data_IF_642595563739
#
_entry.id   IF_642595563739
#
_cell.length_a   1.000
_cell.length_b   1.000
_cell.length_c   1.000
_cell.angle_alpha   90.00
_cell.angle_beta   90.00
_cell.angle_gamma   90.00
#
_symmetry.space_group_name_H-M   'P 1'
#
loop_
_entity.id
_entity.type
_entity.pdbx_description
1 polymer ?
#
# COMPACT_ATOMS: atom_id res chain seq x y z
N UNK A 1 -15.40 -4.33 -5.63
CA UNK A 1 -14.65 -4.64 -4.54
C UNK A 1 -13.53 -4.13 -5.63
N UNK A 2 -12.17 -3.41 -4.42
CA UNK A 2 -11.21 -2.83 -5.39
C UNK A 2 -9.58 -3.35 -5.35
N UNK A 3 -8.77 -3.67 -6.57
CA UNK A 3 -8.05 -4.60 -6.25
C UNK A 3 -6.12 -3.70 -6.66
N UNK A 4 -5.97 -3.43 -5.49
CA UNK A 4 -4.09 -2.68 -5.92
C UNK A 4 -2.82 -4.03 -6.20
N UNK A 5 -3.03 -3.48 -7.36
CA UNK A 5 -1.49 -4.20 -7.91
C UNK A 5 -0.08 -3.63 -8.03
N UNK A 6 0.69 -3.83 -7.29
CA UNK A 6 2.04 -2.98 -7.51
C UNK A 6 2.89 -3.84 -8.13
N UNK A 7 4.10 -3.08 -8.96
CA UNK A 7 5.37 -3.76 -9.68
C UNK A 7 5.69 -4.84 -8.34
N UNK A 8 6.12 -6.17 -8.30
CA UNK A 8 6.64 -6.78 -7.37
C UNK A 8 8.20 -6.67 -7.22
N UNK A 9 8.94 -6.01 -7.86
CA UNK A 9 9.93 -5.74 -7.11
C UNK A 9 9.79 -4.10 -6.33
N UNK A 10 9.48 -3.83 -6.41
CA UNK A 10 8.64 -2.18 -5.84
C UNK A 10 7.89 -3.09 -4.23
N UNK A 11 7.24 -3.35 -4.62
CA UNK A 11 6.61 -4.99 -3.29
C UNK A 11 8.16 -5.45 -2.27
N UNK A 12 8.39 -5.96 -2.90
CA UNK A 12 9.36 -7.03 -2.07
C UNK A 12 10.37 -5.78 -1.48
N UNK A 13 11.12 -4.65 -2.18
CA UNK A 13 11.39 -3.87 -1.37
C UNK A 13 10.71 -3.02 -0.25
N UNK A 14 9.47 -3.11 -0.89
CA UNK A 14 8.50 -2.01 0.17
C UNK A 14 8.47 -3.23 1.37
N UNK A 15 7.93 -4.53 1.53
CA UNK A 15 8.06 -5.13 2.18
C UNK A 15 9.32 -5.51 3.29
N UNK A 16 10.59 -5.68 2.57
CA UNK A 16 11.62 -5.98 3.50
C UNK A 16 11.64 -4.89 3.98
N UNK A 17 11.43 -3.85 4.39
CA UNK A 17 11.67 -2.27 4.97
C UNK A 17 10.46 -2.46 6.15
N UNK A 18 8.78 -2.64 5.89
CA UNK A 18 7.99 -3.00 6.67
C UNK A 18 8.53 -4.38 7.91
N UNK A 19 9.13 -5.24 7.10
CA UNK A 19 9.22 -6.43 8.15
C UNK A 19 10.51 -6.13 8.84
N UNK A 20 11.50 -4.92 8.81
CA UNK A 20 12.33 -4.93 9.83
C UNK A 20 11.83 -4.19 10.74
N UNK A 21 11.29 -3.37 9.93
CA UNK A 21 10.64 -2.06 11.08
C UNK A 21 9.61 -2.83 11.92
N UNK A 22 8.87 -3.54 11.69
CA UNK A 22 7.68 -4.12 12.59
C UNK A 22 8.48 -4.87 13.52
N UNK A 23 8.22 -5.33 14.43
CA UNK A 23 8.26 -6.19 15.58
C UNK A 23 7.79 -7.41 15.78
N UNK A 24 6.16 -7.23 14.84
CA UNK A 24 5.16 -8.76 14.86
C UNK A 24 5.41 -9.39 13.95
N UNK A 25 6.44 -8.88 13.05
CA UNK A 25 6.75 -10.09 12.19
C UNK A 25 8.53 -10.34 11.65
N UNK A 26 8.87 -11.59 11.49
CA UNK A 26 10.35 -12.08 11.27
C UNK A 26 10.90 -10.89 10.60
N UNK A 27 11.99 -10.61 11.44
CA UNK A 27 13.12 -9.54 10.56
C UNK A 27 13.91 -10.41 9.92
N UNK A 28 14.63 -9.91 8.77
CA UNK A 28 15.82 -10.55 8.40
C UNK A 28 16.89 -9.45 7.72
N UNK A 29 18.21 -10.36 8.43
CA UNK A 29 19.52 -10.04 8.58
C UNK A 29 20.01 -9.06 7.27
N UNK A 30 19.61 -9.72 6.19
CA UNK A 30 20.06 -9.39 5.03
C UNK A 30 19.05 -9.43 4.03
N UNK A 31 19.25 -8.89 2.41
CA UNK A 31 18.41 -8.51 1.66
C UNK A 31 17.88 -9.61 1.16
N UNK A 32 19.07 -10.31 0.69
CA UNK A 32 18.92 -11.92 0.13
C UNK A 32 17.91 -12.88 0.67
N UNK A 33 18.55 -12.85 2.19
CA UNK A 33 17.61 -13.60 2.93
C UNK A 33 16.15 -13.75 2.89
N UNK A 34 15.95 -12.30 3.06
CA UNK A 34 14.15 -11.97 2.77
C UNK A 34 13.88 -12.53 1.43
N UNK A 35 15.12 -11.57 0.12
CA UNK A 35 14.45 -12.17 -1.18
C UNK A 35 13.98 -13.62 -1.73
N UNK A 36 14.98 -14.29 -0.93
CA UNK A 36 14.84 -15.95 -1.12
C UNK A 36 13.46 -16.29 -0.34
N UNK A 37 13.20 -15.57 0.90
CA UNK A 37 12.13 -16.06 1.78
C UNK A 37 11.21 -15.41 0.88
N UNK A 38 11.08 -14.54 0.30
CA UNK A 38 9.56 -13.50 -0.57
C UNK A 38 9.42 -14.54 -1.76
N UNK A 39 10.31 -14.98 -2.63
CA UNK A 39 10.28 -15.80 -3.72
C UNK A 39 10.12 -16.96 -2.98
N UNK A 40 9.95 -17.73 -2.21
CA UNK A 40 9.98 -19.04 -1.64
C UNK A 40 8.86 -19.65 -1.56
N UNK A 41 7.92 -17.98 -0.90
CA UNK A 41 6.84 -18.05 -0.30
C UNK A 41 6.54 -18.39 0.78
N UNK A 42 8.33 -18.88 1.78
CA UNK A 42 8.47 -19.03 2.89
C UNK A 42 8.21 -18.08 4.24
N UNK A 43 8.45 -16.55 3.92
CA UNK A 43 8.38 -15.49 4.43
C UNK A 43 6.89 -15.20 4.94
N UNK A 44 6.74 -14.89 6.35
CA UNK A 44 5.25 -14.03 6.97
C UNK A 44 4.70 -13.26 6.53
N UNK A 45 4.63 -12.99 5.04
CA UNK A 45 3.84 -12.28 4.09
C UNK A 45 2.98 -13.13 4.48
N UNK A 46 1.24 -12.07 4.44
CA UNK A 46 0.05 -12.29 4.39
C UNK A 46 -0.13 -13.23 3.14
N UNK A 47 -1.49 -14.02 3.39
CA UNK A 47 -1.29 -15.39 2.64
C UNK A 47 -1.44 -14.30 1.01
N UNK A 48 -1.84 -13.53 0.87
CA UNK A 48 -2.06 -13.03 -0.01
C UNK A 48 -1.11 -12.60 -1.64
N UNK A 49 0.32 -12.63 -1.12
CA UNK A 49 1.36 -12.86 -1.61
C UNK A 49 2.09 -14.66 -2.50
N UNK A 50 1.12 -15.30 -1.82
CA UNK A 50 1.14 -16.97 -1.92
C UNK A 50 0.73 -17.02 -3.16
N UNK A 51 -0.02 -16.42 -4.27
CA UNK A 51 -0.93 -16.43 -5.09
C UNK A 51 -0.07 -16.13 -6.09
N UNK A 52 -0.35 -16.81 -7.72
CA UNK A 52 0.19 -16.48 -8.60
C UNK A 52 0.47 -14.82 -9.19
N UNK A 53 0.26 -13.75 -8.09
CA UNK A 53 0.17 -12.23 -8.18
C UNK A 53 0.06 -11.99 -7.29
N UNK A 54 1.35 -10.99 -6.76
CA UNK A 54 1.29 -10.18 -5.75
C UNK A 54 0.38 -9.53 -5.44
N UNK A 55 -0.58 -9.88 -4.77
CA UNK A 55 -1.94 -8.93 -4.71
C UNK A 55 -1.96 -8.60 -2.95
N UNK A 56 -2.39 -7.27 -2.86
CA UNK A 56 -2.47 -6.63 -2.08
C UNK A 56 -4.04 -6.35 -1.48
N UNK A 57 -4.79 -7.36 -0.95
CA UNK A 57 -6.45 -7.30 -0.56
C UNK A 57 -7.02 -7.06 -2.34
N UNK A 58 -8.31 -7.83 -1.56
CA UNK A 58 -9.13 -8.54 -2.81
C UNK A 58 -10.77 -7.07 -2.88
N UNK A 59 -10.62 -6.54 -4.31
CA UNK A 59 -11.24 -7.13 -5.26
C UNK A 59 -11.77 -6.45 -6.53
N UNK A 60 -12.55 -6.81 -7.15
CA UNK A 60 -12.41 -6.54 -9.11
C UNK A 60 -12.38 -4.51 -9.58
N UNK A 61 -11.16 -4.05 -9.23
CA UNK A 61 -10.60 -2.88 -9.69
C UNK A 61 -8.91 -2.84 -10.09
N UNK A 62 -8.53 -3.00 -11.53
CA UNK A 62 -6.87 -3.28 -11.13
C UNK A 62 -6.78 -1.43 -11.05
N UNK A 63 -5.97 -1.35 -10.06
CA UNK A 63 -5.56 0.21 -9.64
C UNK A 63 -3.78 -0.04 -9.84
N UNK A 64 -2.81 0.44 -10.45
CA UNK A 64 -1.75 0.25 -10.49
C UNK A 64 -1.03 1.43 -9.70
N UNK A 65 -0.06 1.11 -9.20
CA UNK A 65 0.79 2.53 -8.68
C UNK A 65 1.45 3.43 -9.24
N UNK A 66 1.29 2.86 -10.69
CA UNK A 66 1.72 4.42 -11.44
C UNK A 66 -0.02 5.13 -11.95
N UNK A 67 -1.05 4.52 -11.11
CA UNK A 67 -2.02 5.43 -11.37
C UNK A 67 -2.25 6.50 -10.36
N UNK A 68 -1.49 6.33 -8.82
CA UNK A 68 -1.34 7.56 -7.87
C UNK A 68 -0.47 8.50 -8.59
N UNK A 69 0.41 8.48 -9.58
CA UNK A 69 0.50 9.96 -10.41
C UNK A 69 -0.08 10.77 -10.66
N UNK A 70 -1.30 10.60 -11.04
CA UNK A 70 -2.70 11.88 -10.86
C UNK A 70 -3.40 10.86 -9.93
N UNK A 71 -3.70 11.59 -8.41
CA UNK A 71 -4.77 11.05 -7.48
C UNK A 71 -5.88 11.74 -7.84
N UNK A 72 -5.73 12.90 -8.62
CA UNK A 72 -6.93 13.52 -8.99
C UNK A 72 -7.83 12.31 -9.90
N UNK A 73 -7.40 12.08 -11.14
CA UNK A 73 -8.14 10.84 -11.35
C UNK A 73 -8.54 9.37 -10.99
N UNK A 74 -7.25 8.94 -10.41
CA UNK A 74 -7.78 8.30 -9.24
C UNK A 74 -8.87 8.34 -8.59
N UNK A 75 -8.97 9.27 -7.72
CA UNK A 75 -10.05 9.18 -7.03
C UNK A 75 -11.55 9.48 -7.54
N UNK A 76 -11.65 10.08 -9.41
CA UNK A 76 -12.69 10.04 -10.25
C UNK A 76 -12.95 8.13 -10.70
N UNK A 77 -11.90 7.76 -10.95
CA UNK A 77 -12.41 6.29 -11.63
C UNK A 77 -12.54 5.31 -10.36
N UNK A 78 -12.11 5.47 -9.33
CA UNK A 78 -12.67 4.86 -7.48
C UNK A 78 -14.40 5.48 -7.55
N UNK A 79 -14.53 6.97 -7.61
CA UNK A 79 -15.84 7.40 -7.08
C UNK A 79 -17.02 6.60 -8.42
N UNK A 80 -17.07 6.80 -9.79
CA UNK A 80 -17.13 6.40 -10.73
C UNK A 80 -17.66 4.58 -10.50
N UNK A 81 -16.87 4.27 -10.19
CA UNK A 81 -16.42 2.39 -10.12
C UNK A 81 -17.43 1.99 -8.48
N UNK A 82 -17.78 2.52 -7.78
CA UNK A 82 -18.63 2.67 -6.60
C UNK A 82 -19.90 3.28 -7.41
N UNK A 83 -19.98 4.32 -7.85
CA UNK A 83 -21.41 5.25 -8.55
C UNK A 83 -21.51 5.69 -7.53
N UNK A 84 -20.33 6.96 -7.00
CA UNK A 84 -20.13 8.21 -6.20
C UNK A 84 -20.48 8.80 -7.12
N UNK A 85 -21.18 10.48 -6.98
CA UNK A 85 -21.26 11.45 -7.55
C UNK A 85 -20.31 12.17 -6.17
N UNK A 86 -19.44 12.93 -6.96
CA UNK A 86 -18.17 13.93 -6.32
C UNK A 86 -19.01 15.30 -6.58
N UNK A 87 -18.24 16.29 -5.73
CA UNK A 87 -18.54 17.82 -6.29
C UNK A 87 -17.19 17.80 -6.49
N UNK A 88 -16.20 19.23 -7.24
CA UNK A 88 -14.89 19.37 -7.27
C UNK A 88 -14.21 19.62 -5.44
N UNK A 89 -14.76 19.98 -4.75
CA UNK A 89 -14.74 20.35 -3.53
C UNK A 89 -14.17 19.14 -2.81
N UNK A 90 -15.40 17.77 -3.01
CA UNK A 90 -15.40 17.22 -2.40
C UNK A 90 -13.85 16.19 -2.84
N UNK A 91 -13.75 15.88 -4.51
CA UNK A 91 -12.90 15.52 -5.04
C UNK A 91 -11.65 16.14 -4.45
N UNK A 92 -11.28 17.55 -4.36
CA UNK A 92 -9.99 18.14 -3.85
C UNK A 92 -9.78 17.97 -2.71
N UNK A 93 -10.91 17.65 -1.75
CA UNK A 93 -10.32 17.18 0.06
C UNK A 93 -10.30 15.62 0.12
N UNK A 94 -10.94 15.12 -0.66
CA UNK A 94 -9.99 13.71 -0.56
C UNK A 94 -9.10 13.61 -1.66
N UNK A 95 -8.61 13.93 -2.23
CA UNK A 95 -6.74 14.07 -2.99
C UNK A 95 -6.06 14.59 -1.37
N UNK A 96 -6.43 15.62 -1.28
CA UNK A 96 -5.69 16.45 -0.37
C UNK A 96 -5.49 15.58 1.04
N UNK A 97 -6.55 14.94 1.54
CA UNK A 97 -6.62 13.85 2.31
C UNK A 97 -5.79 12.72 2.52
N UNK A 98 -5.88 12.13 1.55
CA UNK A 98 -5.07 10.90 0.70
C UNK A 98 -3.86 11.58 0.74
N UNK A 99 -3.06 12.93 0.46
CA UNK A 99 -1.94 12.53 0.47
C UNK A 99 -1.03 11.99 1.23
N UNK A 100 0.20 11.58 0.90
CA UNK A 100 0.93 10.87 1.93
C UNK A 100 1.47 11.90 3.17
N UNK A 101 1.46 13.61 2.56
CA UNK A 101 1.76 14.30 4.01
C UNK A 101 0.50 14.44 4.74
N UNK A 102 -0.31 14.40 4.25
CA UNK A 102 -1.84 14.28 5.30
C UNK A 102 -1.65 13.48 5.94
N UNK A 103 -1.72 12.40 5.52
CA UNK A 103 -1.57 10.71 5.82
C UNK A 103 -0.64 10.52 7.50
N UNK A 104 0.90 11.10 7.03
CA UNK A 104 1.71 10.81 7.80
C UNK A 104 1.59 11.85 8.92
N UNK A 105 0.68 13.47 8.92
CA UNK A 105 0.86 13.91 10.23
C UNK A 105 -0.44 13.72 10.61
N UNK A 106 -1.25 12.73 10.35
CA UNK A 106 -2.24 11.69 11.17
C UNK A 106 -2.13 10.69 11.78
N UNK A 107 -0.94 10.12 11.03
CA UNK A 107 -0.52 8.82 11.26
C UNK A 107 -0.09 8.42 13.21
N UNK A 108 0.05 9.49 13.77
CA UNK A 108 0.32 9.81 15.26
C UNK A 108 -1.19 9.28 15.88
N UNK A 109 -2.68 10.08 15.53
CA UNK A 109 -3.50 10.18 15.80
C UNK A 109 -4.15 8.52 15.22
N UNK A 110 -3.87 8.06 14.11
CA UNK A 110 -4.95 6.56 13.67
C UNK A 110 -4.08 5.51 13.96
N UNK A 111 -2.87 5.71 14.23
CA UNK A 111 -1.50 4.32 14.46
C UNK A 111 -1.07 4.31 15.40
N UNK A 112 -0.91 5.41 16.24
CA UNK A 112 -0.30 5.18 17.50
C UNK A 112 1.49 5.55 17.28
N UNK A 113 2.19 4.42 18.03
CA UNK A 113 3.38 4.26 18.02
C UNK A 113 3.89 3.91 16.62
N UNK A 114 2.91 3.23 16.24
CA UNK A 114 3.51 2.72 14.64
C UNK A 114 3.37 3.80 13.25
N UNK A 115 2.95 5.07 13.64
CA UNK A 115 2.10 6.14 12.49
C UNK A 115 4.33 6.18 12.26
N UNK A 116 5.03 6.06 12.81
CA UNK A 116 6.12 6.69 12.51
C UNK A 116 7.10 5.71 11.71
N UNK A 117 6.79 4.24 12.30
CA UNK A 117 7.16 3.17 11.52
C UNK A 117 6.49 3.01 10.04
N UNK A 118 4.90 3.13 9.85
CA UNK A 118 4.55 3.11 8.72
C UNK A 118 4.32 4.08 7.59
N UNK A 119 4.26 5.31 8.16
CA UNK A 119 4.53 6.20 6.90
C UNK A 119 5.92 7.01 6.78
N UNK A 120 6.51 6.57 6.17
CA UNK A 120 8.40 6.80 5.76
C UNK A 120 8.42 6.88 4.43
N UNK A 121 8.90 7.76 3.74
CA UNK A 121 9.51 7.42 2.45
C UNK A 121 10.57 6.84 2.80
N UNK A 122 10.58 5.49 1.45
CA UNK A 122 11.47 4.90 1.49
C UNK A 122 12.31 5.66 0.09
#
# INVERSE_FOLDING_TARGET
ILLLIRNPKDLATSFYHYSNDVSTVPSYDTWNDFFVAFMTKKSTVPNQCKSKYPLIFWGKLLYTHSSFQNPVLGVKNIAAFFGISLTEEELQGVVERSSFDSMKKNSQKTHGAFGSVLFRKG
#
